data_IF_999208137727
#
_entry.id   IF_999208137727
#
_cell.length_a   1.000
_cell.length_b   1.000
_cell.length_c   1.000
_cell.angle_alpha   90.00
_cell.angle_beta   90.00
_cell.angle_gamma   90.00
#
_symmetry.space_group_name_H-M   'P 1'
#
loop_
_entity.id
_entity.type
_entity.pdbx_description
1 polymer ?
#
# COMPACT_ATOMS: atom_id res chain seq x y z
N UNK A 1 -27.85 -20.84 -11.01
CA UNK A 1 -28.11 -20.11 -9.48
C UNK A 1 -28.17 -21.08 -8.17
N UNK A 2 -27.50 -21.39 -7.45
CA UNK A 2 -27.20 -22.39 -6.74
C UNK A 2 -27.19 -21.96 -5.50
N UNK A 3 -27.76 -22.17 -4.03
CA UNK A 3 -27.39 -21.83 -2.70
C UNK A 3 -27.52 -23.05 -1.92
N UNK A 4 -26.01 -23.24 -1.36
CA UNK A 4 -26.57 -24.45 -0.36
C UNK A 4 -26.05 -24.03 1.12
N UNK A 5 -27.34 -24.66 1.99
CA UNK A 5 -27.21 -23.93 3.56
C UNK A 5 -27.06 -25.61 4.33
N UNK A 6 -25.77 -25.46 5.54
CA UNK A 6 -26.25 -26.40 6.32
C UNK A 6 -26.25 -25.52 7.78
N UNK A 7 -27.72 -26.39 8.33
CA UNK A 7 -28.50 -26.11 9.35
C UNK A 7 -28.22 -26.75 10.33
N UNK A 8 -27.43 -26.38 11.95
CA UNK A 8 -27.43 -27.00 12.78
C UNK A 8 -28.53 -27.21 13.76
N UNK A 9 -28.81 -27.82 14.66
CA UNK A 9 -29.43 -27.33 15.73
C UNK A 9 -29.85 -28.55 16.94
N UNK A 10 -30.26 -28.19 18.38
CA UNK A 10 -30.00 -29.80 18.91
C UNK A 10 -30.87 -30.58 18.59
N UNK A 11 -30.52 -31.89 19.17
CA UNK A 11 -31.58 -32.91 18.28
C UNK A 11 -32.75 -32.88 19.52
N UNK A 12 -33.65 -32.59 19.42
CA UNK A 12 -34.89 -32.56 20.22
C UNK A 12 -35.64 -33.66 19.53
N UNK A 13 -35.24 -34.74 20.09
CA UNK A 13 -36.54 -35.95 19.76
C UNK A 13 -38.05 -35.74 19.54
N UNK A 14 -38.77 -34.43 20.11
CA UNK A 14 -40.01 -34.66 19.84
C UNK A 14 -40.30 -33.21 18.70
N UNK A 15 -39.22 -32.38 18.38
CA UNK A 15 -39.25 -31.31 17.58
C UNK A 15 -38.23 -31.15 16.14
N UNK A 16 -38.71 -30.74 15.21
CA UNK A 16 -38.00 -30.53 13.67
C UNK A 16 -37.25 -32.05 13.47
N UNK A 17 -37.64 -32.98 14.18
CA UNK A 17 -36.50 -34.63 14.39
C UNK A 17 -36.59 -34.94 13.24
N UNK A 18 -36.77 -35.04 12.21
CA UNK A 18 -37.02 -35.89 10.29
C UNK A 18 -36.98 -34.40 9.30
N UNK A 19 -36.67 -35.33 7.81
CA UNK A 19 -36.90 -34.38 7.01
C UNK A 19 -38.13 -33.66 6.86
N UNK A 20 -39.61 -34.61 7.07
CA UNK A 20 -40.70 -34.68 6.83
C UNK A 20 -41.00 -33.48 7.78
N UNK A 21 -40.87 -33.18 9.10
CA UNK A 21 -41.23 -32.25 9.75
C UNK A 21 -40.45 -30.60 9.43
N UNK A 22 -39.43 -30.86 9.02
CA UNK A 22 -38.51 -29.76 8.53
C UNK A 22 -39.17 -29.09 7.26
N UNK A 23 -39.49 -29.75 6.28
CA UNK A 23 -40.30 -29.55 5.44
C UNK A 23 -41.84 -28.95 5.42
N UNK A 24 -42.15 -29.61 6.62
CA UNK A 24 -43.60 -28.83 6.81
C UNK A 24 -43.27 -28.00 7.73
N UNK A 25 -42.06 -27.45 8.43
CA UNK A 25 -41.86 -26.32 9.16
C UNK A 25 -41.37 -25.09 8.43
N UNK A 26 -40.91 -25.03 7.23
CA UNK A 26 -40.95 -24.52 6.28
C UNK A 26 -42.26 -23.60 5.55
N UNK A 27 -43.36 -24.57 5.56
CA UNK A 27 -44.36 -24.31 5.12
C UNK A 27 -45.47 -23.43 6.24
N UNK A 28 -45.11 -23.63 7.10
CA UNK A 28 -45.64 -22.59 8.39
C UNK A 28 -45.51 -20.87 7.83
N UNK A 29 -44.52 -20.65 6.72
CA UNK A 29 -44.77 -19.28 6.45
C UNK A 29 -45.69 -18.89 4.76
N UNK A 30 -46.55 -18.24 5.41
CA UNK A 30 -47.52 -18.07 4.28
C UNK A 30 -46.50 -17.17 2.75
N UNK A 31 -45.52 -16.96 2.93
CA UNK A 31 -45.03 -16.59 2.05
C UNK A 31 -44.07 -17.88 1.07
N UNK A 32 -44.10 -18.84 1.35
CA UNK A 32 -43.21 -20.22 1.45
C UNK A 32 -44.72 -20.87 0.48
N UNK A 33 -44.64 -21.32 -0.72
CA UNK A 33 -45.42 -22.67 -1.12
C UNK A 33 -44.09 -23.87 -1.05
N UNK A 34 -44.14 -25.21 -1.11
CA UNK A 34 -43.77 -26.62 -1.37
C UNK A 34 -44.77 -27.38 -1.70
N UNK A 35 -44.57 -27.76 -3.20
CA UNK A 35 -45.03 -28.63 -4.31
C UNK A 35 -44.05 -29.31 -4.67
N UNK A 36 -44.14 -31.10 -4.90
CA UNK A 36 -42.95 -31.71 -4.51
C UNK A 36 -41.52 -31.44 -5.00
N UNK A 37 -40.44 -31.20 -5.59
CA UNK A 37 -39.24 -30.73 -5.09
C UNK A 37 -39.43 -29.43 -5.83
N UNK A 38 -39.98 -28.43 -5.34
CA UNK A 38 -40.14 -27.05 -5.96
C UNK A 38 -40.37 -26.99 -4.75
N UNK A 39 -40.19 -25.34 -4.53
CA UNK A 39 -40.37 -23.93 -3.63
C UNK A 39 -40.67 -22.92 -3.94
N UNK A 40 -41.61 -22.39 -3.98
CA UNK A 40 -41.94 -20.85 -4.71
C UNK A 40 -41.94 -20.42 -3.38
N UNK A 41 -41.60 -18.69 -3.99
CA UNK A 41 -41.61 -17.57 -2.96
C UNK A 41 -42.47 -16.47 -3.56
N UNK A 42 -42.63 -15.64 -2.57
CA UNK A 42 -44.01 -14.27 -2.98
C UNK A 42 -43.83 -13.57 -1.82
N UNK A 43 -43.81 -12.23 -2.45
CA UNK A 43 -43.39 -11.10 -1.64
C UNK A 43 -45.11 -10.78 -0.61
N UNK A 44 -46.11 -11.33 -0.86
CA UNK A 44 -47.10 -11.04 -0.22
C UNK A 44 -48.31 -12.32 -0.24
N UNK A 45 -48.68 -12.56 0.85
CA UNK A 45 -49.67 -14.11 1.12
C UNK A 45 -50.42 -14.30 0.32
N UNK A 46 -51.32 -12.97 -0.79
CA UNK A 46 -52.36 -12.70 -1.32
C UNK A 46 -51.48 -12.92 -3.13
N UNK A 47 -49.94 -12.82 -3.43
CA UNK A 47 -49.19 -12.64 -4.24
C UNK A 47 -49.04 -13.74 -5.06
N UNK A 48 -48.52 -13.43 -6.51
CA UNK A 48 -48.12 -14.04 -7.71
C UNK A 48 -46.69 -15.03 -6.77
N UNK A 49 -46.63 -16.03 -7.09
CA UNK A 49 -45.11 -16.73 -7.22
C UNK A 49 -44.29 -15.64 -8.03
N UNK A 50 -43.05 -15.62 -7.18
CA UNK A 50 -41.65 -14.51 -7.94
C UNK A 50 -40.93 -15.31 -8.09
N UNK A 51 -40.59 -16.23 -8.08
CA UNK A 51 -39.35 -17.31 -8.43
C UNK A 51 -39.99 -18.41 -7.79
N UNK A 52 -39.75 -19.65 -8.46
CA UNK A 52 -39.64 -20.91 -8.03
C UNK A 52 -38.46 -21.69 -8.13
N UNK A 53 -37.83 -21.90 -7.02
CA UNK A 53 -36.49 -23.12 -7.09
C UNK A 53 -37.07 -24.63 -6.92
N UNK A 54 -36.12 -25.42 -7.15
CA UNK A 54 -35.83 -27.02 -7.00
C UNK A 54 -35.35 -26.68 -5.71
N UNK A 55 -35.47 -27.37 -4.40
CA UNK A 55 -34.73 -28.10 -3.42
C UNK A 55 -34.72 -29.10 -3.16
N UNK A 56 -33.81 -29.65 -2.29
CA UNK A 56 -33.09 -30.66 -1.58
C UNK A 56 -32.90 -30.48 0.03
N UNK A 57 -33.61 -31.49 0.47
CA UNK A 57 -33.13 -31.31 2.17
C UNK A 57 -32.47 -33.04 2.33
N UNK A 58 -31.40 -33.00 2.93
CA UNK A 58 -30.74 -34.15 3.37
C UNK A 58 -30.52 -33.57 5.15
N UNK A 59 -30.62 -35.17 6.15
CA UNK A 59 -30.87 -34.66 7.59
C UNK A 59 -30.07 -35.78 7.98
N UNK A 60 -29.47 -36.00 9.39
CA UNK A 60 -28.99 -37.04 10.18
C UNK A 60 -28.52 -36.24 11.22
N UNK A 61 -27.90 -37.37 12.27
CA UNK A 61 -27.97 -36.69 13.94
C UNK A 61 -26.13 -36.69 13.66
N UNK A 62 -25.70 -35.87 14.17
CA UNK A 62 -24.50 -35.68 14.55
C UNK A 62 -24.05 -36.70 15.46
N UNK A 63 -22.73 -37.11 14.99
CA UNK A 63 -22.38 -38.81 15.96
C UNK A 63 -21.72 -38.58 17.24
N UNK A 64 -21.04 -36.70 17.45
CA UNK A 64 -20.58 -36.48 18.62
C UNK A 64 -21.07 -35.74 19.45
N UNK A 65 -22.47 -35.22 19.18
CA UNK A 65 -23.23 -33.99 20.16
C UNK A 65 -24.64 -34.77 20.09
N UNK A 66 -25.00 -33.91 20.71
CA UNK A 66 -26.79 -34.43 20.72
C UNK A 66 -27.33 -33.11 20.07
N UNK A 67 -26.95 -33.33 18.56
CA UNK A 67 -27.62 -32.32 17.42
C UNK A 67 -28.24 -32.94 16.52
N UNK A 68 -28.89 -32.66 15.52
CA UNK A 68 -29.36 -33.05 13.95
C UNK A 68 -28.51 -31.52 13.05
N UNK A 69 -28.52 -32.32 11.88
CA UNK A 69 -28.02 -31.17 10.74
C UNK A 69 -28.76 -31.57 9.71
N UNK A 70 -29.43 -30.34 9.17
CA UNK A 70 -29.99 -30.25 7.87
C UNK A 70 -29.24 -29.80 6.63
N UNK A 71 -29.31 -30.46 5.64
CA UNK A 71 -28.39 -29.83 4.39
C UNK A 71 -29.32 -30.04 3.38
N UNK A 72 -29.19 -27.93 3.26
CA UNK A 72 -30.52 -27.80 2.27
C UNK A 72 -30.25 -27.26 0.87
N UNK A 73 -30.39 -27.49 -0.21
CA UNK A 73 -29.73 -27.08 -1.63
C UNK A 73 -31.46 -26.38 -2.09
N UNK A 74 -30.92 -25.31 -2.59
CA UNK A 74 -31.54 -24.65 -3.55
C UNK A 74 -31.44 -24.48 -5.05
N UNK A 75 -32.00 -24.57 -5.74
CA UNK A 75 -31.31 -24.34 -7.21
C UNK A 75 -32.54 -23.68 -8.12
N UNK A 76 -32.01 -22.67 -8.65
CA UNK A 76 -32.96 -21.55 -9.76
C UNK A 76 -32.48 -21.48 -11.00
N UNK A 77 -32.77 -21.64 -12.12
CA UNK A 77 -32.30 -22.13 -12.89
C UNK A 77 -32.34 -20.66 -14.00
N UNK A 78 -33.16 -19.53 -13.36
CA UNK A 78 -33.17 -18.45 -14.44
C UNK A 78 -32.81 -17.50 -13.06
N UNK A 79 -31.18 -16.97 -14.02
CA UNK A 79 -30.88 -15.82 -13.37
C UNK A 79 -31.46 -14.84 -13.30
N UNK A 80 -32.21 -14.11 -14.06
CA UNK A 80 -32.75 -12.60 -14.25
C UNK A 80 -33.59 -12.14 -12.95
N UNK A 81 -34.29 -13.91 -12.17
CA UNK A 81 -34.37 -13.58 -10.48
C UNK A 81 -33.95 -13.72 -9.63
N UNK A 82 -32.62 -13.58 -9.74
CA UNK A 82 -31.62 -13.36 -8.79
C UNK A 82 -31.52 -12.68 -7.19
N UNK A 83 -32.75 -11.51 -7.75
CA UNK A 83 -33.30 -10.78 -6.07
C UNK A 83 -34.23 -11.45 -5.83
N UNK A 84 -35.00 -12.11 -6.33
CA UNK A 84 -36.25 -12.82 -5.42
C UNK A 84 -35.81 -13.87 -4.67
N UNK A 85 -34.55 -14.61 -5.93
CA UNK A 85 -34.01 -15.86 -5.31
C UNK A 85 -33.06 -15.76 -3.91
N UNK A 86 -32.44 -14.36 -4.25
CA UNK A 86 -32.13 -13.90 -2.81
C UNK A 86 -33.11 -13.79 -2.06
N UNK A 87 -33.79 -13.26 -2.10
CA UNK A 87 -34.94 -12.99 -0.96
C UNK A 87 -35.61 -13.78 0.08
N UNK A 88 -36.18 -15.00 -1.00
CA UNK A 88 -36.46 -16.86 -0.53
C UNK A 88 -35.01 -17.19 0.13
N UNK A 89 -33.80 -16.90 -0.22
CA UNK A 89 -32.47 -17.60 0.60
C UNK A 89 -32.65 -16.42 1.93
N UNK A 90 -32.41 -15.61 1.97
CA UNK A 90 -32.79 -14.81 3.04
C UNK A 90 -33.92 -15.17 3.95
N UNK A 91 -34.86 -15.53 3.65
CA UNK A 91 -36.27 -15.74 4.26
C UNK A 91 -36.21 -17.19 4.64
N UNK A 92 -35.69 -18.33 4.07
CA UNK A 92 -35.32 -19.52 4.64
C UNK A 92 -34.65 -18.91 5.79
N UNK A 93 -33.59 -18.82 5.93
CA UNK A 93 -32.48 -18.74 6.95
C UNK A 93 -33.55 -17.96 8.06
N UNK A 94 -34.02 -17.28 8.26
CA UNK A 94 -35.17 -16.32 8.88
C UNK A 94 -36.10 -17.74 9.66
N UNK A 95 -36.62 -18.15 8.73
CA UNK A 95 -37.77 -19.22 9.26
C UNK A 95 -36.88 -20.40 10.37
N UNK A 96 -36.26 -21.08 9.54
CA UNK A 96 -35.02 -21.27 10.27
C UNK A 96 -34.27 -21.16 11.69
N UNK A 97 -33.97 -20.27 11.50
CA UNK A 97 -33.33 -19.63 13.11
C UNK A 97 -34.69 -19.50 14.32
N UNK A 98 -36.46 -19.73 13.47
CA UNK A 98 -37.22 -19.69 14.35
C UNK A 98 -37.73 -21.54 14.79
N UNK A 99 -37.35 -23.01 14.77
CA UNK A 99 -36.97 -23.86 15.38
C UNK A 99 -36.76 -23.74 16.35
N UNK A 100 -35.15 -23.41 16.74
CA UNK A 100 -34.66 -22.97 18.33
C UNK A 100 -33.85 -21.78 18.04
N UNK A 101 -34.39 -21.00 18.44
CA UNK A 101 -34.16 -19.18 18.72
C UNK A 101 -33.05 -19.29 19.33
N UNK A 102 -31.63 -18.67 19.19
CA UNK A 102 -30.23 -18.62 19.66
C UNK A 102 -29.65 -20.02 19.90
N UNK A 103 -30.16 -21.13 19.25
CA UNK A 103 -29.65 -22.58 19.78
C UNK A 103 -29.28 -22.69 17.97
N UNK A 104 -29.81 -22.22 17.66
CA UNK A 104 -29.88 -23.09 15.35
C UNK A 104 -28.73 -21.94 14.60
N UNK A 105 -28.29 -23.08 14.30
CA UNK A 105 -26.77 -22.02 13.34
C UNK A 105 -27.01 -22.37 12.10
N UNK A 106 -26.89 -21.45 11.02
CA UNK A 106 -27.37 -21.12 9.86
C UNK A 106 -26.12 -20.82 8.65
N UNK A 107 -25.04 -22.26 8.52
CA UNK A 107 -24.35 -22.16 7.53
C UNK A 107 -24.29 -22.01 6.29
N UNK A 108 -23.62 -21.09 5.62
CA UNK A 108 -23.87 -20.77 3.74
C UNK A 108 -22.55 -21.94 3.46
N UNK A 109 -22.78 -22.78 2.54
CA UNK A 109 -21.60 -23.48 2.27
C UNK A 109 -21.51 -23.07 0.77
N UNK A 110 -22.88 -22.54 0.09
CA UNK A 110 -22.14 -22.89 -0.90
C UNK A 110 -23.31 -21.10 -1.25
N UNK A 111 -22.57 -19.90 -1.92
CA UNK A 111 -23.73 -18.71 -2.38
C UNK A 111 -23.63 -18.34 -3.58
N UNK A 112 -24.21 -18.84 -4.37
CA UNK A 112 -24.48 -18.54 -5.72
C UNK A 112 -24.87 -17.16 -6.23
N UNK A 113 -25.91 -16.76 -5.24
CA UNK A 113 -26.44 -15.26 -5.28
C UNK A 113 -25.23 -14.38 -5.05
N UNK A 114 -23.95 -14.27 -3.79
CA UNK A 114 -23.34 -13.84 -3.62
C UNK A 114 -22.11 -13.83 -4.69
N UNK A 115 -21.98 -14.80 -5.34
CA UNK A 115 -20.89 -15.04 -6.14
C UNK A 115 -21.10 -14.29 -7.60
N UNK A 116 -22.63 -14.35 -7.90
CA UNK A 116 -22.85 -13.39 -9.26
C UNK A 116 -23.16 -12.00 -8.82
N UNK A 117 -23.23 -11.42 -7.85
CA UNK A 117 -22.99 -10.01 -7.10
C UNK A 117 -21.83 -9.92 -7.08
N UNK A 118 -20.85 -10.88 -6.72
CA UNK A 118 -18.96 -10.27 -6.82
C UNK A 118 -18.92 -10.46 -8.85
N UNK A 119 -19.08 -11.04 -8.83
CA UNK A 119 -18.55 -11.66 -10.52
C UNK A 119 -19.35 -10.21 -11.03
N UNK A 120 -20.16 -10.00 -10.97
CA UNK A 120 -21.26 -8.11 -11.50
C UNK A 120 -20.58 -7.37 -11.20
N UNK A 121 -19.98 -7.00 -9.88
CA UNK A 121 -19.47 -5.32 -9.23
C UNK A 121 -18.10 -5.87 -9.87
N UNK A 122 -16.70 -6.78 -9.67
CA UNK A 122 -15.62 -6.81 -10.19
C UNK A 122 -15.14 -5.83 -11.07
N UNK A 123 -15.73 -6.13 -12.52
CA UNK A 123 -15.34 -5.42 -13.65
C UNK A 123 -15.66 -3.81 -13.01
N UNK A 124 -16.24 -3.12 -12.38
CA UNK A 124 -16.87 -1.80 -12.04
C UNK A 124 -15.93 -1.36 -10.86
N UNK A 125 -15.70 -2.21 -9.86
CA UNK A 125 -14.39 -1.64 -8.77
C UNK A 125 -12.93 -2.22 -9.63
N UNK A 126 -12.68 -2.79 -10.48
CA UNK A 126 -11.64 -2.35 -11.61
C UNK A 126 -11.40 -1.36 -12.39
N UNK A 127 -12.42 -0.76 -12.73
CA UNK A 127 -12.60 0.12 -13.68
C UNK A 127 -12.59 1.80 -12.65
N UNK A 128 -13.02 1.93 -11.89
CA UNK A 128 -12.55 2.91 -10.52
C UNK A 128 -11.41 2.77 -10.22
N UNK A 129 -10.75 1.60 -9.75
CA UNK A 129 -9.21 1.48 -9.37
C UNK A 129 -8.16 2.04 -10.35
N UNK A 130 -8.46 1.59 -12.10
CA UNK A 130 -7.95 2.36 -13.32
C UNK A 130 -7.81 3.57 -13.03
N UNK A 131 -8.84 4.22 -12.95
CA UNK A 131 -9.30 5.40 -13.13
C UNK A 131 -8.33 6.28 -12.23
N UNK A 132 -8.20 5.38 -10.72
CA UNK A 132 -7.49 6.57 -9.49
C UNK A 132 -6.09 6.24 -9.82
N UNK A 133 -5.51 5.44 -10.50
CA UNK A 133 -3.97 4.69 -10.86
C UNK A 133 -3.74 5.85 -12.13
N UNK A 134 -4.67 6.09 -12.85
CA UNK A 134 -4.44 6.48 -13.98
C UNK A 134 -4.22 8.60 -13.44
N UNK A 135 -5.41 8.61 -12.85
CA UNK A 135 -4.81 9.89 -11.82
C UNK A 135 -3.22 10.21 -11.53
N UNK A 136 -3.33 9.47 -10.26
CA UNK A 136 -2.34 9.44 -10.00
C UNK A 136 -1.10 9.54 -11.03
N UNK A 137 -0.95 8.77 -12.15
CA UNK A 137 0.39 9.03 -13.23
C UNK A 137 0.40 9.70 -13.31
N UNK A 138 -0.65 10.35 -14.09
CA UNK A 138 -0.59 11.68 -14.52
C UNK A 138 -0.13 12.70 -13.83
N UNK A 139 -0.93 12.72 -12.74
CA UNK A 139 -0.61 13.96 -12.06
C UNK A 139 0.81 13.77 -11.41
N UNK A 140 1.91 12.59 -11.02
CA UNK A 140 3.10 12.72 -10.30
C UNK A 140 4.20 12.88 -11.71
N UNK A 141 3.62 11.89 -12.65
CA UNK A 141 4.34 12.32 -13.90
C UNK A 141 4.80 13.56 -14.31
N UNK A 142 3.31 14.52 -14.41
CA UNK A 142 3.79 16.29 -14.88
C UNK A 142 4.32 16.87 -13.86
N UNK A 143 3.75 16.26 -12.46
CA UNK A 143 4.30 17.26 -11.60
C UNK A 143 5.98 16.67 -11.16
N UNK A 144 6.37 15.60 -10.85
CA UNK A 144 7.80 15.17 -10.20
C UNK A 144 8.59 15.35 -11.61
N UNK A 145 7.89 13.90 -12.65
CA UNK A 145 8.93 13.50 -13.52
C UNK A 145 9.07 11.79 -13.60
N UNK A 146 9.70 11.33 -14.76
CA UNK A 146 9.89 9.74 -14.57
C UNK A 146 10.18 8.67 -13.62
N UNK A 147 11.00 9.27 -12.55
CA UNK A 147 11.81 8.76 -11.41
C UNK A 147 10.47 9.09 -10.26
N UNK A 148 9.18 9.76 -10.05
CA UNK A 148 8.36 10.04 -9.33
C UNK A 148 8.68 8.74 -8.32
N UNK A 149 8.51 7.91 -8.90
CA UNK A 149 7.72 6.59 -7.58
C UNK A 149 9.11 6.48 -7.04
N UNK A 150 10.30 6.26 -7.21
CA UNK A 150 11.83 6.96 -6.65
C UNK A 150 11.68 8.44 -5.60
N UNK A 151 11.57 8.95 -6.22
CA UNK A 151 11.83 10.60 -5.64
C UNK A 151 10.82 10.63 -4.90
N UNK A 152 9.28 10.45 -4.91
CA UNK A 152 8.03 11.47 -4.45
C UNK A 152 6.81 9.96 -3.68
N UNK A 153 7.65 8.70 -3.82
CA UNK A 153 6.60 7.80 -2.93
C UNK A 153 7.28 7.50 -1.23
N UNK A 154 6.21 7.07 -0.52
CA UNK A 154 6.52 6.81 0.75
C UNK A 154 7.50 5.87 0.72
N UNK A 155 8.65 5.98 1.43
CA UNK A 155 9.72 4.79 1.33
C UNK A 155 9.19 3.50 1.74
N UNK A 156 8.29 3.16 2.44
CA UNK A 156 7.29 1.92 2.94
C UNK A 156 6.98 1.28 1.99
N UNK A 157 5.97 2.49 0.73
CA UNK A 157 5.37 1.74 -0.05
C UNK A 157 6.34 1.34 -1.51
N UNK A 158 7.25 2.29 -1.16
CA UNK A 158 8.21 2.67 -2.36
C UNK A 158 9.35 0.63 -2.25
N UNK A 159 9.54 0.26 -0.53
CA UNK A 159 9.94 -0.90 -0.49
C UNK A 159 9.43 -1.84 -1.52
N UNK A 160 7.36 -1.92 -1.29
CA UNK A 160 7.16 -3.13 -1.70
C UNK A 160 6.99 -3.15 -3.29
N UNK A 161 7.02 -1.77 -4.20
CA UNK A 161 7.24 -1.87 -5.35
C UNK A 161 8.62 -2.27 -5.43
N UNK A 162 9.77 -1.74 -5.19
CA UNK A 162 10.99 -2.57 -5.07
C UNK A 162 11.09 -4.27 -4.94
N UNK A 163 10.03 -4.69 -4.46
CA UNK A 163 10.25 -5.99 -3.78
C UNK A 163 9.14 -6.83 -4.62
N UNK A 164 8.87 -6.48 -5.89
CA UNK A 164 7.84 -7.13 -6.82
C UNK A 164 8.72 -7.82 -7.70
N UNK A 165 8.39 -8.95 -8.00
CA UNK A 165 9.43 -9.73 -8.37
C UNK A 165 9.27 -10.33 -9.91
N UNK A 166 8.07 -9.50 -10.17
CA UNK A 166 8.23 -9.14 -12.36
C UNK A 166 9.01 -8.02 -12.83
N UNK A 167 10.17 -8.41 -13.51
CA UNK A 167 10.71 -7.11 -14.50
C UNK A 167 10.19 -6.94 -15.68
N UNK A 168 8.71 -6.52 -15.62
CA UNK A 168 8.39 -6.41 -16.91
C UNK A 168 8.39 -4.66 -16.99
N UNK A 169 9.24 -4.19 -17.95
CA UNK A 169 9.38 -2.52 -17.84
C UNK A 169 8.49 -2.16 -18.31
N UNK A 170 7.41 -2.60 -18.74
CA UNK A 170 5.99 -1.89 -19.61
C UNK A 170 5.03 -1.57 -18.15
N UNK A 171 5.17 -2.43 -17.10
CA UNK A 171 4.41 -2.38 -15.89
C UNK A 171 4.65 -0.62 -15.02
N UNK A 172 3.63 -0.22 -15.18
CA UNK A 172 4.14 1.43 -13.95
C UNK A 172 4.33 1.21 -12.67
N UNK A 173 5.14 1.53 -11.74
CA UNK A 173 5.05 1.52 -10.31
C UNK A 173 4.01 1.43 -9.36
N UNK A 174 2.67 2.10 -10.20
CA UNK A 174 1.77 1.78 -9.36
C UNK A 174 0.73 0.43 -9.21
N UNK A 175 0.74 -0.20 -10.79
CA UNK A 175 0.20 -1.30 -10.50
C UNK A 175 1.11 -2.48 -9.56
N UNK A 176 2.12 -2.15 -9.29
CA UNK A 176 3.05 -3.30 -8.12
C UNK A 176 2.37 -2.72 -6.78
N UNK A 177 1.60 -1.78 -6.88
CA UNK A 177 1.18 -1.49 -5.29
C UNK A 177 -0.53 -1.89 -5.15
N UNK A 178 -0.75 -2.46 -3.97
CA UNK A 178 -2.53 -2.87 -3.70
C UNK A 178 -3.52 -1.28 -3.73
N UNK A 179 -4.93 -1.24 -3.75
CA UNK A 179 -6.15 -1.01 -4.23
C UNK A 179 -5.51 0.10 -2.60
N UNK A 180 -5.47 -0.49 -1.56
CA UNK A 180 -5.55 0.51 -0.50
C UNK A 180 -4.39 1.54 -0.27
N UNK A 181 -3.34 1.56 -1.18
CA UNK A 181 -1.83 2.37 -1.17
C UNK A 181 -2.01 3.76 -1.98
N UNK A 182 -2.82 3.29 -2.74
CA UNK A 182 -3.52 4.16 -3.99
C UNK A 182 -3.76 5.68 -3.03
N UNK A 183 -4.74 5.57 -1.76
CA UNK A 183 -5.53 6.59 -1.26
C UNK A 183 -4.45 7.04 -0.41
N UNK A 184 -3.31 6.44 0.11
CA UNK A 184 -2.12 7.00 0.42
C UNK A 184 -1.47 7.94 -0.12
N UNK A 185 -0.95 7.37 -1.38
CA UNK A 185 -0.37 8.56 -2.67
C UNK A 185 -1.11 9.84 -2.45
N UNK A 186 -2.59 10.00 -2.32
CA UNK A 186 -3.53 11.29 -2.80
C UNK A 186 -3.70 12.20 -1.68
N UNK A 187 -3.86 10.94 -0.06
CA UNK A 187 -4.96 11.56 0.77
C UNK A 187 -4.29 11.62 2.65
N UNK A 188 -3.04 10.80 2.08
CA UNK A 188 -1.96 10.96 3.50
C UNK A 188 -1.61 12.33 3.55
N UNK A 189 -2.01 13.12 4.72
CA UNK A 189 -1.35 14.66 5.00
C UNK A 189 0.08 14.71 5.42
N UNK A 190 0.74 15.52 4.58
CA UNK A 190 2.40 15.87 5.13
C UNK A 190 2.70 17.08 5.46
N UNK A 191 4.13 17.32 6.06
CA UNK A 191 4.59 18.72 5.94
C UNK A 191 5.36 18.92 4.88
N UNK A 192 5.01 20.28 4.63
CA UNK A 192 5.56 21.02 3.35
C UNK A 192 7.27 21.02 4.02
N UNK A 193 7.76 21.48 5.30
CA UNK A 193 8.92 21.90 5.78
C UNK A 193 8.86 20.97 7.01
N UNK A 194 10.78 20.77 7.15
CA UNK A 194 10.79 19.95 7.56
C UNK A 194 10.60 20.63 9.76
N UNK A 195 10.53 20.05 10.44
CA UNK A 195 10.62 20.55 11.67
C UNK A 195 12.19 21.40 12.12
N UNK A 196 13.16 21.19 11.75
CA UNK A 196 14.50 21.73 12.26
C UNK A 196 14.37 23.04 10.99
N UNK A 197 13.93 23.12 10.03
CA UNK A 197 13.31 24.62 9.36
C UNK A 197 12.45 25.19 9.86
N UNK A 198 11.63 24.60 10.70
CA UNK A 198 10.15 25.22 11.47
C UNK A 198 11.25 26.41 12.87
N UNK A 199 11.94 25.30 13.17
CA UNK A 199 12.45 25.98 14.21
C UNK A 199 14.06 26.66 14.09
N UNK A 200 14.24 26.75 12.77
CA UNK A 200 15.48 27.91 12.40
C UNK A 200 14.53 29.71 12.14
N UNK A 201 12.92 29.31 11.62
CA UNK A 201 12.19 30.26 10.99
C UNK A 201 11.48 31.47 12.46
N UNK A 202 11.18 30.33 13.84
CA UNK A 202 10.18 31.00 14.32
C UNK A 202 11.43 32.36 15.33
N UNK A 203 12.54 31.43 15.88
CA UNK A 203 12.80 32.93 16.59
C UNK A 203 13.42 33.77 15.78
N UNK A 204 13.53 34.34 14.50
CA UNK A 204 13.90 35.06 13.87
C UNK A 204 13.00 36.10 13.36
N UNK A 205 11.60 36.56 13.36
CA UNK A 205 10.88 36.82 12.50
C UNK A 205 9.78 37.61 13.68
N UNK A 206 9.47 38.72 13.16
CA UNK A 206 8.12 39.20 13.58
C UNK A 206 6.65 38.81 12.51
N UNK A 207 6.07 38.13 12.60
CA UNK A 207 5.21 37.66 11.46
C UNK A 207 4.43 38.42 10.65
N UNK A 208 4.48 38.90 9.15
CA UNK A 208 3.72 39.81 8.57
C UNK A 208 2.89 38.74 7.96
N UNK A 209 1.83 39.88 6.87
CA UNK A 209 0.54 38.61 6.22
C UNK A 209 1.23 37.54 5.34
N UNK A 210 2.39 38.14 5.20
CA UNK A 210 3.21 37.13 3.88
C UNK A 210 3.94 35.48 4.67
N UNK A 211 4.17 35.79 5.78
CA UNK A 211 4.85 34.98 6.98
C UNK A 211 3.39 34.01 7.55
N UNK A 212 2.18 34.30 7.49
CA UNK A 212 1.39 33.88 8.21
C UNK A 212 0.50 33.21 6.71
N UNK A 213 0.86 33.34 5.60
CA UNK A 213 0.53 31.99 4.42
C UNK A 213 1.72 31.47 4.64
N UNK A 214 3.01 31.50 4.60
CA UNK A 214 3.66 30.87 5.10
C UNK A 214 3.83 29.84 5.99
N UNK A 215 3.14 30.30 7.58
CA UNK A 215 2.60 29.51 8.75
C UNK A 215 1.43 28.45 8.22
N UNK A 216 0.62 28.83 7.41
CA UNK A 216 -0.28 28.48 6.86
C UNK A 216 0.12 26.95 5.88
N UNK A 217 1.08 26.99 5.57
CA UNK A 217 2.03 25.57 4.55
C UNK A 217 2.34 24.48 5.83
N UNK A 218 2.67 24.99 7.11
CA UNK A 218 2.97 24.25 7.77
C UNK A 218 1.73 23.22 8.64
N UNK A 219 0.33 23.29 8.13
CA UNK A 219 -0.71 22.94 8.02
C UNK A 219 -0.68 21.77 7.22
N UNK A 220 -0.20 20.35 7.64
CA UNK A 220 -0.46 19.66 6.29
C UNK A 220 -1.59 18.88 6.25
N UNK A 221 -1.54 19.40 4.88
CA UNK A 221 -2.72 18.85 3.63
C UNK A 221 -2.33 17.67 2.45
N UNK A 222 -2.94 17.31 2.49
CA UNK A 222 -2.95 15.58 1.59
C UNK A 222 -2.82 16.85 0.25
N UNK A 223 -1.94 15.74 -0.97
CA UNK A 223 -2.17 16.19 -2.64
C UNK A 223 -3.63 16.55 -3.07
N UNK A 224 -4.71 15.65 -2.50
CA UNK A 224 -6.28 16.05 -2.77
C UNK A 224 -6.72 17.49 -1.96
N UNK A 225 -6.02 18.00 -0.80
CA UNK A 225 -6.60 19.15 -0.34
C UNK A 225 -5.88 20.25 -0.84
N UNK A 226 -4.67 20.00 -1.68
CA UNK A 226 -3.43 21.20 -2.25
C UNK A 226 -4.09 21.31 -3.56
N UNK A 227 -4.24 20.49 -4.68
CA UNK A 227 -4.42 20.62 -5.96
C UNK A 227 -5.83 20.32 -6.44
N UNK A 228 -6.83 19.74 -6.03
CA UNK A 228 -8.21 18.72 -6.79
C UNK A 228 -9.31 19.96 -5.93
N UNK A 229 -9.53 19.83 -4.55
CA UNK A 229 -10.51 19.90 -3.76
C UNK A 229 -11.21 21.33 -4.20
N UNK A 230 -10.14 22.42 -4.29
CA UNK A 230 -11.22 23.60 -5.37
C UNK A 230 -11.18 23.66 -6.82
N UNK A 231 -10.82 22.76 -7.03
CA UNK A 231 -10.95 22.69 -8.94
C UNK A 231 -11.84 21.60 -8.97
N UNK A 232 -12.41 20.63 -7.87
CA UNK A 232 -14.04 19.63 -8.18
C UNK A 232 -14.89 20.39 -7.32
N UNK A 233 -14.87 21.42 -6.56
CA UNK A 233 -16.00 21.55 -5.98
C UNK A 233 -16.37 20.64 -4.79
N UNK A 234 -15.54 19.90 -4.32
CA UNK A 234 -16.26 18.77 -3.56
C UNK A 234 -15.44 19.06 -2.17
N UNK A 235 -16.52 19.37 -0.72
CA UNK A 235 -15.77 19.23 -0.13
C UNK A 235 -14.70 17.77 0.82
N UNK A 236 -14.00 18.74 1.41
CA UNK A 236 -13.01 17.63 1.78
C UNK A 236 -13.19 16.56 2.52
N UNK A 237 -12.42 15.75 2.35
CA UNK A 237 -12.80 14.17 3.27
C UNK A 237 -14.30 13.63 2.34
N UNK A 238 -14.98 13.75 1.39
CA UNK A 238 -15.68 13.27 0.93
C UNK A 238 -15.15 12.61 0.06
N UNK A 239 -14.48 12.27 -0.74
CA UNK A 239 -13.76 10.86 -1.60
C UNK A 239 -13.07 10.09 -1.20
N UNK A 240 -12.38 10.36 -0.64
CA UNK A 240 -11.72 9.74 0.99
C UNK A 240 -12.43 8.43 1.16
N UNK A 241 -13.51 8.92 2.54
CA UNK A 241 -14.22 8.31 3.24
C UNK A 241 -15.16 7.03 1.89
N UNK A 242 -15.41 7.50 0.55
CA UNK A 242 -16.40 6.91 -0.49
C UNK A 242 -15.35 5.83 -0.77
N UNK A 243 -13.51 6.36 -1.15
CA UNK A 243 -12.91 5.42 -1.51
C UNK A 243 -12.53 4.45 -0.50
N UNK A 244 -12.70 4.57 0.80
CA UNK A 244 -12.09 3.40 1.92
C UNK A 244 -13.88 2.62 2.06
N UNK A 245 -14.66 2.78 2.11
CA UNK A 245 -15.96 2.52 2.01
C UNK A 245 -15.55 1.27 0.45
N UNK A 246 -15.35 1.55 -0.24
CA UNK A 246 -15.22 0.90 -1.34
C UNK A 246 -14.52 -0.27 -1.56
N UNK A 247 -13.08 0.40 -0.85
CA UNK A 247 -12.48 -0.78 0.03
C UNK A 247 -12.58 -1.73 0.42
N UNK A 248 -13.35 -1.81 1.64
CA UNK A 248 -14.07 -2.58 2.71
C UNK A 248 -15.14 -3.28 1.79
N UNK A 249 -15.79 -2.84 1.00
CA UNK A 249 -16.32 -3.72 -0.21
C UNK A 249 -15.77 -4.63 -1.19
N UNK A 250 -14.80 -3.89 -2.04
CA UNK A 250 -13.67 -4.85 -2.51
C UNK A 250 -13.04 -5.85 -1.93
N UNK A 251 -12.86 -5.94 -1.22
CA UNK A 251 -12.35 -6.99 -0.22
C UNK A 251 -13.46 -8.10 0.25
N UNK A 252 -14.52 -7.56 0.23
CA UNK A 252 -15.93 -8.45 -0.09
C UNK A 252 -15.94 -9.55 -1.09
N UNK A 253 -15.83 -8.52 -2.16
CA UNK A 253 -16.47 -9.45 -3.11
C UNK A 253 -14.80 -9.98 -3.76
N UNK A 254 -13.46 -9.91 -3.29
CA UNK A 254 -11.97 -10.59 -3.51
C UNK A 254 -12.28 -11.71 -2.95
N UNK A 255 -12.80 -12.14 -1.48
CA UNK A 255 -12.69 -13.12 -0.43
C UNK A 255 -14.06 -13.68 -0.93
N UNK A 256 -14.58 -13.61 -1.68
CA UNK A 256 -15.82 -14.58 -1.83
C UNK A 256 -16.75 -14.54 -0.88
N UNK A 257 -16.99 -13.10 -0.23
CA UNK A 257 -17.84 -13.06 1.43
C UNK A 257 -19.12 -13.01 0.92
N UNK A 258 -20.50 -13.68 0.79
CA UNK A 258 -21.46 -13.18 0.81
C UNK A 258 -22.16 -11.91 0.25
N UNK A 259 -21.96 -11.89 -0.82
CA UNK A 259 -22.02 -10.59 -1.04
C UNK A 259 -23.66 -10.03 -1.38
N UNK A 260 -24.49 -9.26 -0.76
CA UNK A 260 -25.79 -9.04 -0.79
C UNK A 260 -26.03 -7.92 -1.90
N UNK A 261 -27.56 -7.90 -2.11
CA UNK A 261 -27.71 -7.32 -3.13
C UNK A 261 -27.76 -5.84 -2.86
N UNK A 262 -27.82 -4.98 -1.61
CA UNK A 262 -27.91 -3.93 -1.14
C UNK A 262 -26.18 -3.54 -1.08
N UNK A 263 -25.16 -4.30 -0.91
CA UNK A 263 -23.74 -4.11 -0.77
C UNK A 263 -23.22 -4.06 -2.64
N UNK A 264 -24.15 -4.87 -3.09
CA UNK A 264 -24.04 -4.38 -4.72
C UNK A 264 -24.57 -3.29 -5.89
N UNK A 265 -25.57 -2.27 -5.14
CA UNK A 265 -25.78 -1.34 -5.28
C UNK A 265 -24.93 0.01 -5.03
N UNK A 266 -24.50 -0.83 -3.51
CA UNK A 266 -24.01 0.25 -2.95
C UNK A 266 -22.35 0.54 -3.44
N UNK A 267 -22.00 -0.81 -4.52
CA UNK A 267 -20.95 -0.82 -5.11
C UNK A 267 -21.31 0.25 -6.67
N UNK A 268 -22.53 -0.15 -6.76
CA UNK A 268 -22.08 0.76 -7.96
C UNK A 268 -22.42 2.30 -7.71
N UNK A 269 -23.58 2.59 -6.58
CA UNK A 269 -23.97 4.29 -6.32
C UNK A 269 -22.47 4.91 -5.84
N UNK A 270 -21.34 3.84 -5.28
CA UNK A 270 -20.09 4.44 -4.76
C UNK A 270 -18.99 4.79 -6.20
N UNK A 271 -18.65 4.01 -6.82
CA UNK A 271 -18.05 3.81 -7.95
C UNK A 271 -18.70 4.78 -9.23
N UNK A 272 -19.42 5.22 -9.33
CA UNK A 272 -20.60 6.12 -10.01
C UNK A 272 -19.98 7.26 -9.73
N UNK A 273 -19.86 7.76 -8.48
CA UNK A 273 -19.63 9.13 -8.34
C UNK A 273 -18.29 9.35 -7.84
N UNK A 274 -17.65 7.77 -7.52
CA UNK A 274 -15.78 8.43 -7.61
C UNK A 274 -15.46 8.57 -9.06
N UNK A 275 -16.03 7.98 -9.94
CA UNK A 275 -15.66 8.39 -11.47
C UNK A 275 -15.66 9.57 -11.82
N UNK A 276 -17.34 9.86 -11.47
CA UNK A 276 -17.43 11.67 -11.88
C UNK A 276 -16.11 12.38 -10.90
N UNK A 277 -15.98 12.17 -10.02
CA UNK A 277 -15.07 12.69 -9.38
C UNK A 277 -13.53 12.94 -10.20
N UNK A 278 -13.20 11.60 -10.15
CA UNK A 278 -11.86 11.21 -10.95
C UNK A 278 -11.67 11.76 -12.49
N UNK A 279 -12.62 11.77 -13.24
CA UNK A 279 -13.47 12.56 -14.47
C UNK A 279 -13.17 13.68 -14.49
N UNK A 280 -13.93 14.71 -13.06
CA UNK A 280 -13.84 15.81 -13.34
C UNK A 280 -12.10 16.49 -12.61
N UNK A 281 -11.39 15.78 -11.77
CA UNK A 281 -10.27 15.71 -11.25
C UNK A 281 -9.03 15.91 -12.60
N UNK A 282 -9.24 14.59 -13.18
CA UNK A 282 -8.23 14.48 -14.41
C UNK A 282 -8.52 15.43 -15.74
N UNK A 283 -9.54 15.92 -15.99
CA UNK A 283 -10.07 17.26 -16.81
C UNK A 283 -8.95 18.09 -16.44
N UNK A 284 -9.45 18.79 -15.35
CA UNK A 284 -8.26 19.95 -14.90
C UNK A 284 -7.18 19.88 -14.61
N UNK A 285 -6.40 18.90 -14.55
CA UNK A 285 -4.99 18.50 -14.34
C UNK A 285 -4.41 19.32 -15.51
N UNK A 286 -4.84 19.63 -16.46
CA UNK A 286 -3.52 20.88 -17.21
C UNK A 286 -4.03 22.35 -16.72
N UNK A 287 -4.92 22.59 -15.91
CA UNK A 287 -4.90 23.91 -15.15
C UNK A 287 -4.00 23.95 -13.76
N UNK A 288 -3.22 22.98 -13.37
CA UNK A 288 -2.44 23.27 -12.12
C UNK A 288 -1.09 23.77 -12.86
N UNK A 289 -0.88 24.67 -12.41
CA UNK A 289 0.54 25.26 -12.66
C UNK A 289 0.60 24.77 -11.09
N UNK A 290 1.90 24.15 -11.40
CA UNK A 290 2.86 23.77 -10.15
C UNK A 290 4.33 24.33 -10.47
N UNK A 291 4.36 25.40 -9.28
CA UNK A 291 6.15 25.96 -9.43
C UNK A 291 7.16 25.08 -8.76
N UNK A 292 8.08 25.59 -9.16
CA UNK A 292 9.49 24.72 -9.13
C UNK A 292 9.37 24.46 -7.34
N UNK A 293 9.34 25.73 -6.77
CA UNK A 293 9.41 25.20 -5.28
C UNK A 293 8.45 24.20 -4.93
N UNK A 294 7.25 24.40 -5.45
CA UNK A 294 5.86 23.25 -5.14
C UNK A 294 6.50 22.06 -5.63
N UNK A 295 6.74 22.06 -6.72
CA UNK A 295 7.55 20.45 -7.09
C UNK A 295 8.77 20.35 -5.82
N UNK A 296 9.76 20.99 -6.26
CA UNK A 296 10.57 20.84 -4.81
C UNK A 296 9.99 20.25 -3.28
N UNK A 297 8.94 20.31 -2.82
CA UNK A 297 8.44 20.47 -2.09
C UNK A 297 7.99 19.06 -1.94
N UNK A 298 7.22 18.59 -3.14
CA UNK A 298 6.78 17.69 -3.18
C UNK A 298 7.61 16.06 -3.20
N UNK A 299 8.62 16.67 -4.07
CA UNK A 299 9.87 15.42 -3.50
C UNK A 299 10.32 15.60 -2.88
N UNK A 300 10.58 17.06 -1.39
CA UNK A 300 11.26 16.82 -0.29
C UNK A 300 10.57 16.10 0.53
N UNK A 301 9.14 16.19 0.63
CA UNK A 301 8.36 15.47 1.43
C UNK A 301 7.90 14.04 1.66
N UNK A 302 8.78 12.91 0.56
CA UNK A 302 9.45 11.77 1.00
C UNK A 302 10.73 11.66 0.87
N UNK A 303 11.10 12.22 0.93
CA UNK A 303 12.76 11.96 1.19
C UNK A 303 13.53 12.12 2.34
N UNK A 304 13.06 12.64 3.56
CA UNK A 304 13.28 12.55 4.84
C UNK A 304 13.37 11.69 5.72
N UNK A 305 13.09 10.39 4.85
CA UNK A 305 13.33 9.11 5.88
C UNK A 305 14.09 8.04 4.87
N UNK A 306 14.34 7.93 3.80
CA UNK A 306 14.56 6.70 2.98
C UNK A 306 16.59 6.81 3.15
N UNK A 307 16.49 5.53 2.64
CA UNK A 307 18.32 5.43 3.25
C UNK A 307 19.33 5.65 1.87
N UNK A 308 18.48 5.67 0.82
CA UNK A 308 18.87 6.24 -0.32
C UNK A 308 19.37 8.00 -0.28
N UNK A 309 17.95 8.70 0.59
CA UNK A 309 17.88 10.36 0.80
C UNK A 309 19.57 10.30 2.13
N UNK A 310 19.45 9.46 2.76
CA UNK A 310 20.71 9.52 3.71
C UNK A 310 21.80 9.14 2.77
N UNK A 311 22.06 8.33 1.87
CA UNK A 311 23.22 8.20 1.28
C UNK A 311 24.01 8.99 0.50
N UNK A 312 22.98 9.57 -0.58
CA UNK A 312 23.09 11.07 -1.03
C UNK A 312 23.17 12.42 -0.36
N UNK A 313 22.73 12.51 0.85
CA UNK A 313 23.33 13.70 1.92
C UNK A 313 24.73 13.40 2.52
N UNK A 314 24.58 11.83 2.80
CA UNK A 314 26.02 11.32 3.18
C UNK A 314 27.61 11.86 2.13
N UNK A 315 27.33 11.47 0.61
CA UNK A 315 27.87 11.72 -0.02
C UNK A 315 27.98 13.41 -0.43
N UNK A 316 27.17 13.97 -1.12
CA UNK A 316 27.21 15.47 -0.61
C UNK A 316 27.91 16.14 0.79
N UNK A 317 27.84 15.44 1.66
CA UNK A 317 28.55 16.15 3.11
C UNK A 317 30.04 15.91 3.01
N UNK A 318 30.33 14.59 2.60
CA UNK A 318 31.85 13.98 2.42
C UNK A 318 32.26 14.39 0.69
N UNK A 319 31.63 14.81 -0.27
CA UNK A 319 32.10 15.72 -1.35
C UNK A 319 32.66 17.06 -0.87
N UNK A 320 31.42 17.66 -0.06
CA UNK A 320 31.70 19.38 0.30
C UNK A 320 32.93 19.33 1.61
N UNK A 321 33.17 18.48 2.34
CA UNK A 321 34.34 18.26 3.44
C UNK A 321 35.74 18.20 2.32
N UNK A 322 36.10 17.11 1.54
CA UNK A 322 36.86 16.91 0.72
C UNK A 322 37.00 18.31 0.03
N UNK A 323 36.31 19.14 -1.17
CA UNK A 323 36.76 20.34 -1.75
C UNK A 323 36.85 21.40 -0.46
N UNK A 324 36.29 21.46 1.17
CA UNK A 324 36.55 22.60 1.84
C UNK A 324 38.27 21.97 2.47
N UNK A 325 38.56 20.74 2.38
CA UNK A 325 40.18 20.40 2.62
C UNK A 325 40.95 20.83 1.40
N UNK A 326 40.72 21.32 0.30
CA UNK A 326 41.27 21.91 -0.61
C UNK A 326 41.35 20.50 -1.99
N UNK A 327 40.67 19.96 -1.72
CA UNK A 327 40.95 18.72 -3.12
C UNK A 327 40.21 19.39 -4.34
N UNK A 328 40.01 19.03 -5.38
CA UNK A 328 39.17 19.27 -6.50
C UNK A 328 38.29 18.00 -6.94
N UNK A 329 36.90 18.36 -6.27
CA UNK A 329 36.08 17.24 -6.06
C UNK A 329 35.16 17.22 -7.53
N UNK A 330 35.37 15.60 -7.82
CA UNK A 330 34.99 15.07 -9.39
C UNK A 330 33.67 14.37 -9.61
N UNK A 331 32.42 14.82 -9.49
CA UNK A 331 31.75 13.49 -9.46
C UNK A 331 31.76 12.38 -10.94
N UNK A 332 31.23 11.36 -10.27
CA UNK A 332 31.42 10.23 -11.56
C UNK A 332 29.74 10.37 -12.23
N UNK A 333 29.62 10.47 -13.29
CA UNK A 333 28.55 10.30 -13.84
C UNK A 333 27.88 8.83 -13.55
N UNK A 334 26.48 9.09 -13.67
CA UNK A 334 25.65 7.49 -12.89
C UNK A 334 25.62 6.63 -14.40
N UNK A 335 26.09 7.00 -15.56
CA UNK A 335 26.01 6.60 -16.78
C UNK A 335 26.56 5.30 -16.94
N UNK A 336 27.64 4.79 -16.19
CA UNK A 336 28.38 3.77 -16.74
C UNK A 336 27.99 2.54 -15.72
N UNK A 337 27.68 1.64 -16.30
CA UNK A 337 27.50 0.45 -15.69
C UNK A 337 28.78 -0.46 -15.09
N UNK A 338 29.30 0.60 -14.57
CA UNK A 338 30.84 0.28 -13.37
C UNK A 338 30.84 0.86 -12.74
N UNK A 339 30.18 1.61 -11.89
CA UNK A 339 30.31 2.94 -10.96
C UNK A 339 31.07 2.12 -9.88
N UNK A 340 32.17 2.07 -9.85
CA UNK A 340 32.71 1.35 -8.15
C UNK A 340 33.16 2.23 -7.53
N UNK A 341 33.01 3.78 -7.81
CA UNK A 341 33.32 4.96 -6.87
C UNK A 341 32.71 6.25 -6.72
N UNK A 342 32.22 6.73 -5.66
CA UNK A 342 30.91 7.85 -5.83
C UNK A 342 31.84 9.03 -6.50
N UNK A 343 32.74 9.55 -6.27
CA UNK A 343 33.43 10.29 -7.11
C UNK A 343 35.07 10.55 -7.10
N UNK A 344 35.94 11.22 -7.68
CA UNK A 344 37.27 11.72 -7.88
C UNK A 344 37.47 12.74 -6.49
N UNK A 345 38.84 12.64 -6.00
CA UNK A 345 39.48 13.95 -5.06
C UNK A 345 40.77 14.04 -5.82
N UNK A 346 41.23 15.26 -6.61
CA UNK A 346 42.87 15.39 -6.56
C UNK A 346 43.19 16.58 -5.61
N UNK A 347 44.66 16.26 -5.53
CA UNK A 347 44.76 17.38 -4.31
C UNK A 347 46.90 17.50 -4.93
N UNK A 348 47.61 17.85 -5.29
CA UNK A 348 48.82 18.27 -5.49
C UNK A 348 48.96 16.68 -5.89
N UNK A 349 48.09 16.58 -7.22
CA UNK A 349 48.94 15.47 -8.27
C UNK A 349 48.49 14.48 -7.75
N UNK A 350 48.23 13.77 -6.48
CA UNK A 350 47.53 12.61 -6.62
C UNK A 350 45.54 12.32 -6.74
N UNK A 351 45.36 11.56 -7.25
CA UNK A 351 44.28 11.48 -7.76
C UNK A 351 43.42 10.67 -6.34
N UNK A 352 42.70 10.75 -5.62
CA UNK A 352 42.14 9.73 -4.60
C UNK A 352 40.81 9.43 -5.42
N UNK A 353 40.00 7.97 -5.35
CA UNK A 353 38.52 7.31 -5.63
C UNK A 353 37.90 7.63 -3.63
N UNK A 354 36.96 7.81 -4.02
CA UNK A 354 36.37 8.10 -2.79
C UNK A 354 35.24 7.10 -2.86
N UNK A 355 34.66 6.02 -2.39
CA UNK A 355 33.58 5.89 -1.65
C UNK A 355 32.86 5.96 -0.32
N UNK A 356 31.75 6.28 -0.52
CA UNK A 356 30.55 6.50 0.54
C UNK A 356 29.70 5.61 1.05
N UNK A 357 29.79 5.54 2.40
CA UNK A 357 28.71 4.51 2.59
C UNK A 357 28.34 4.75 4.07
N UNK A 358 26.93 4.48 4.25
CA UNK A 358 26.39 4.98 5.62
C UNK A 358 25.96 3.68 6.01
N UNK A 359 26.35 3.54 7.32
CA UNK A 359 26.17 2.46 8.18
C UNK A 359 25.43 2.49 9.49
N UNK A 360 24.65 1.64 9.96
CA UNK A 360 24.58 1.54 11.75
C UNK A 360 25.25 0.42 12.23
N UNK A 361 25.52 0.58 13.55
CA UNK A 361 26.18 -0.06 14.35
C UNK A 361 26.62 -1.24 13.68
N UNK A 362 25.57 -2.34 14.31
CA UNK A 362 24.92 -3.14 13.99
C UNK A 362 25.75 -4.13 12.64
N UNK A 363 25.51 -3.01 11.84
CA UNK A 363 26.33 -3.67 10.41
C UNK A 363 27.29 -3.39 9.89
N UNK A 364 27.86 -2.64 10.82
CA UNK A 364 29.24 -1.90 10.54
C UNK A 364 30.40 -3.25 9.95
N UNK A 365 31.30 -3.92 10.65
CA UNK A 365 31.66 -4.44 10.39
C UNK A 365 31.94 -5.40 9.35
N UNK A 366 30.36 -6.86 9.05
CA UNK A 366 30.14 -7.35 7.84
C UNK A 366 30.02 -6.64 7.10
N UNK A 367 29.43 -5.46 6.66
CA UNK A 367 29.24 -4.74 5.65
C UNK A 367 30.68 -3.99 5.21
N UNK A 368 31.74 -3.39 6.28
CA UNK A 368 32.73 -2.96 5.80
C UNK A 368 33.92 -4.20 4.86
N UNK A 369 33.78 -5.23 5.87
CA UNK A 369 34.58 -6.67 5.16
C UNK A 369 34.33 -6.58 4.03
N UNK A 370 33.22 -7.05 2.85
CA UNK A 370 32.33 -7.14 2.32
C UNK A 370 33.08 -6.38 1.21
N UNK A 371 32.87 -4.80 1.86
CA UNK A 371 32.78 -3.72 1.05
C UNK A 371 34.67 -3.92 0.56
N UNK A 372 34.96 -3.84 1.38
CA UNK A 372 36.93 -3.71 0.97
C UNK A 372 37.34 -5.07 0.29
N UNK A 373 36.39 -5.94 0.46
CA UNK A 373 36.94 -7.22 -0.58
C UNK A 373 36.65 -6.98 -2.14
N UNK A 374 35.55 -6.54 -2.37
CA UNK A 374 35.20 -5.66 -3.33
C UNK A 374 34.95 -4.75 -3.62
N UNK A 375 36.13 -3.83 -3.41
CA UNK A 375 36.42 -2.41 -3.79
C UNK A 375 37.50 -2.87 -4.29
N UNK A 376 38.61 -3.53 -3.42
CA UNK A 376 40.19 -4.09 -3.60
C UNK A 376 40.01 -4.86 -4.65
N UNK A 377 39.09 -5.91 -5.55
CA UNK A 377 39.16 -7.03 -6.43
C UNK A 377 38.45 -6.22 -7.44
N UNK A 378 37.51 -4.98 -7.56
CA UNK A 378 37.82 -4.20 -8.22
C UNK A 378 38.98 -3.05 -8.87
N UNK A 379 39.35 -2.82 -8.03
CA UNK A 379 40.98 -1.76 -8.26
C UNK A 379 41.88 -3.12 -9.20
N UNK A 380 41.75 -4.26 -8.58
CA UNK A 380 42.98 -5.48 -9.26
C UNK A 380 42.77 -5.38 -10.60
N UNK A 381 41.26 -5.53 -10.84
CA UNK A 381 40.57 -5.83 -12.41
C UNK A 381 40.26 -5.01 -13.51
N UNK A 382 40.30 -3.44 -13.34
CA UNK A 382 40.05 -2.74 -13.67
C UNK A 382 41.10 -1.52 -14.66
N UNK A 383 41.84 -1.70 -15.32
CA UNK A 383 42.97 -0.66 -15.53
C UNK A 383 42.64 1.04 -15.78
N UNK A 384 41.24 0.84 -15.77
CA UNK A 384 41.20 2.60 -16.08
C UNK A 384 41.33 3.40 -14.45
N UNK A 385 42.06 2.33 -13.28
CA UNK A 385 41.92 2.95 -12.23
C UNK A 385 43.46 2.60 -11.76
N UNK A 386 44.71 2.33 -12.78
CA UNK A 386 45.58 2.70 -12.58
C UNK A 386 46.46 4.03 -12.28
N UNK A 387 45.75 5.36 -12.79
CA UNK A 387 46.53 6.41 -12.42
C UNK A 387 45.86 6.59 -10.87
N UNK A 388 45.45 6.12 -10.14
CA UNK A 388 44.92 6.09 -8.82
C UNK A 388 46.30 5.82 -7.65
N UNK A 389 45.98 6.97 -7.14
CA UNK A 389 47.12 6.93 -6.15
C UNK A 389 46.94 6.36 -4.64
N UNK A 390 45.37 6.36 -4.51
CA UNK A 390 44.35 5.71 -2.79
C UNK A 390 42.71 5.63 -3.36
N UNK A 391 42.83 4.55 -2.62
CA UNK A 391 40.91 4.68 -1.98
C UNK A 391 41.10 5.28 -0.53
N UNK A 392 40.02 5.97 -0.82
CA UNK A 392 39.24 6.28 0.46
C UNK A 392 37.70 5.70 0.63
N UNK A 393 37.46 4.74 1.94
CA UNK A 393 36.23 4.49 2.16
C UNK A 393 35.84 4.95 3.38
N UNK A 394 34.86 6.22 2.84
CA UNK A 394 34.39 6.34 3.92
C UNK A 394 33.43 6.25 4.54
N UNK A 395 33.05 6.11 5.81
CA UNK A 395 32.27 5.10 6.63
C UNK A 395 31.47 6.70 7.41
N UNK A 396 30.01 6.89 6.76
CA UNK A 396 29.00 7.88 7.89
C UNK A 396 28.13 7.24 8.63
N UNK A 397 28.34 7.11 9.82
CA UNK A 397 27.26 6.52 10.90
C UNK A 397 26.68 7.75 11.22
N UNK A 398 25.35 6.71 11.49
CA UNK A 398 23.84 7.34 11.54
C UNK A 398 23.49 7.44 13.19
N UNK A 399 23.26 8.73 13.35
CA UNK A 399 23.04 9.09 14.51
C UNK A 399 22.00 8.38 15.48
N UNK A 400 21.38 7.16 15.06
CA UNK A 400 20.28 6.34 16.01
C UNK A 400 20.61 6.08 16.80
N UNK A 401 22.39 6.31 17.56
CA UNK A 401 22.91 5.33 18.64
C UNK A 401 23.58 6.56 18.92
N UNK A 402 23.22 6.62 20.14
CA UNK A 402 24.11 7.93 21.40
C UNK A 402 25.45 6.73 21.73
N UNK A 403 25.91 6.20 21.93
CA UNK A 403 27.20 5.40 22.15
C UNK A 403 27.66 4.39 21.14
N UNK A 404 28.61 4.92 20.26
CA UNK A 404 29.37 4.17 19.12
C UNK A 404 30.98 4.44 20.23
N UNK A 405 31.10 2.64 20.57
CA UNK A 405 32.38 2.63 21.12
C UNK A 405 33.49 2.84 19.90
N UNK A 406 33.83 3.84 19.22
CA UNK A 406 34.64 4.13 18.19
C UNK A 406 36.10 3.22 18.60
N UNK A 407 36.03 3.34 19.99
CA UNK A 407 38.03 2.28 19.87
C UNK A 407 37.63 1.29 19.41
N UNK A 408 36.23 0.39 20.03
CA UNK A 408 36.53 -1.11 19.33
C UNK A 408 35.91 -0.71 17.74
N UNK A 409 35.66 0.25 16.95
CA UNK A 409 35.38 0.09 15.60
C UNK A 409 36.91 0.43 14.91
N UNK A 410 37.78 0.96 15.29
CA UNK A 410 39.13 1.11 14.93
C UNK A 410 40.25 -0.17 15.28
N UNK A 411 39.82 -0.78 16.31
CA UNK A 411 40.36 -2.12 16.70
C UNK A 411 39.76 -2.96 15.45
N UNK A 412 38.59 -3.07 15.24
CA UNK A 412 37.88 -3.33 13.97
C UNK A 412 38.69 -3.27 12.91
N UNK A 413 39.13 -2.14 12.52
CA UNK A 413 39.35 -1.18 11.19
C UNK A 413 40.95 -1.56 10.85
N UNK A 414 41.58 -1.67 12.11
CA UNK A 414 43.03 -1.89 12.31
C UNK A 414 42.96 -3.92 11.71
N UNK A 415 42.33 -4.52 12.51
CA UNK A 415 42.52 -5.74 11.82
C UNK A 415 41.78 -6.09 10.40
N UNK A 416 41.33 -5.22 9.99
CA UNK A 416 40.57 -5.21 8.60
C UNK A 416 42.13 -4.74 7.94
N UNK A 417 42.48 -3.59 7.72
CA UNK A 417 43.37 -2.88 7.21
C UNK A 417 44.95 -3.71 6.92
N UNK A 418 45.04 -4.99 7.85
CA UNK A 418 46.08 -5.77 8.13
C UNK A 418 45.91 -6.84 7.14
N UNK A 419 44.45 -7.17 6.75
CA UNK A 419 43.89 -8.18 5.74
C UNK A 419 44.58 -7.69 4.14
N UNK A 420 44.30 -6.25 4.05
CA UNK A 420 44.09 -4.95 2.69
C UNK A 420 45.02 -4.16 2.09
N UNK A 421 46.17 -4.07 3.18
CA UNK A 421 47.18 -3.39 2.65
C UNK A 421 46.45 -2.06 2.69
N UNK A 422 48.38 -0.93 2.16
CA UNK A 422 48.67 0.61 1.79
C UNK A 422 47.82 1.31 1.06
N UNK A 423 47.08 0.06 0.25
CA UNK A 423 46.58 1.11 -1.00
C UNK A 423 44.69 1.64 -0.61
N UNK A 424 43.93 0.79 0.25
CA UNK A 424 42.63 1.39 1.09
C UNK A 424 42.66 2.09 1.93
N UNK A 425 42.63 3.47 2.31
CA UNK A 425 42.07 3.90 3.89
C UNK A 425 40.61 3.93 4.13
N UNK A 426 40.52 3.80 5.01
CA UNK A 426 39.16 4.03 5.97
C UNK A 426 39.15 5.14 6.95
N UNK A 427 38.04 6.32 6.37
CA UNK A 427 37.78 7.15 7.22
C UNK A 427 36.46 7.34 7.90
N UNK A 428 35.99 7.70 9.20
CA UNK A 428 35.24 7.13 9.88
C UNK A 428 34.29 8.35 10.43
N UNK A 429 33.24 9.04 10.16
CA UNK A 429 32.67 10.09 10.79
C UNK A 429 31.08 9.92 10.42
N UNK A 430 30.33 11.32 11.16
CA UNK A 430 28.94 11.41 11.18
C UNK A 430 28.48 12.73 10.47
N UNK A 431 27.45 12.62 10.23
CA UNK A 431 26.95 14.29 9.76
C UNK A 431 27.04 14.84 11.13
N UNK A 432 26.88 16.09 11.00
CA UNK A 432 26.57 17.25 12.84
C UNK A 432 24.88 17.47 12.32
N UNK A 433 24.55 18.58 13.42
CA UNK A 433 23.28 18.98 12.97
C UNK A 433 23.02 20.03 12.19
N UNK A 434 24.11 20.46 11.63
CA UNK A 434 23.83 21.03 10.05
C UNK A 434 24.61 20.21 8.78
N UNK A 435 24.01 19.31 9.15
CA UNK A 435 24.48 18.15 8.10
C UNK A 435 26.10 18.01 7.51
N UNK A 436 26.76 18.51 7.76
CA UNK A 436 28.30 18.70 7.61
C UNK A 436 28.75 17.48 8.45
N UNK A 437 29.57 17.56 7.16
CA UNK A 437 30.48 15.61 7.94
C UNK A 437 31.23 15.98 8.60
N UNK A 438 31.66 15.43 9.82
CA UNK A 438 32.75 15.69 10.84
C UNK A 438 33.72 14.02 11.20
N UNK A 439 34.86 13.94 10.54
CA UNK A 439 35.60 12.70 10.81
C UNK A 439 35.53 12.53 12.43
N UNK A 440 35.61 10.89 12.43
CA UNK A 440 35.79 10.83 14.27
C UNK A 440 37.87 11.29 14.52
#
# INVERSE_FOLDING_TARGET
>A
MKTEFLILMPDDEAFCSNKKAFIDFLKVDSLISITGNKINYRKTPKGKDQVTAKFRVETDKVKSNNERYFLLVLECEQQSQIDEFSELSERIKSIVERISPGATAVNTLWDGVGRIYAEKAYPIINEVENLMRRLIAKFMLVTVGMNWSKDAINPELFKKIEKFEDEDPYINDLHKLDFIHLSQVLFEKKRDISLEELDRLLPKTDFNEEDKERILRYIPRSNWEKYFSSLVDEKNHSLERKWELLYKLRNKVAHNRNVKKSEFDQIKGLASNIKEVIGKATAKLGEIDINEEDRELIIFSYRSESPSAIGYQSEMAVAEYYARSGYEVTPIPIASTYQAFDFIALKEGKTIAVEVKTSRRASFYPMMRMLLKRTTERWLEHPEYEGLSKIHLVCVLREDESDYPIDQIYFKIEKLMEDFGDKVEIHIGRLNDENAYTPF
#
